data_IF_045113486342
#
_entry.id   IF_045113486342
#
_cell.length_a   1.000
_cell.length_b   1.000
_cell.length_c   1.000
_cell.angle_alpha   90.00
_cell.angle_beta   90.00
_cell.angle_gamma   90.00
#
_symmetry.space_group_name_H-M   'P 1'
#
loop_
_entity.id
_entity.type
_entity.pdbx_description
1 polymer ?
#
# COMPACT_ATOMS: atom_id res chain seq x y z
N UNK A 1 -26.72 -16.02 -18.96
CA UNK A 1 -26.65 -14.41 -19.39
C UNK A 1 -26.08 -14.47 -20.78
N UNK A 2 -26.56 -13.32 -21.51
CA UNK A 2 -26.86 -13.14 -23.09
C UNK A 2 -25.39 -13.08 -23.64
N UNK A 3 -24.36 -13.43 -24.15
CA UNK A 3 -23.24 -12.78 -24.48
C UNK A 3 -23.43 -11.63 -25.31
N UNK A 4 -22.71 -10.58 -25.51
CA UNK A 4 -22.68 -8.97 -26.59
C UNK A 4 -22.28 -9.91 -28.03
N UNK A 5 -22.24 -8.64 -28.67
CA UNK A 5 -22.06 -9.17 -30.39
C UNK A 5 -21.12 -9.37 -30.41
N UNK A 6 -19.88 -9.95 -30.18
CA UNK A 6 -18.54 -10.38 -30.03
C UNK A 6 -18.32 -11.24 -29.58
N UNK A 7 -19.56 -12.09 -28.59
CA UNK A 7 -19.64 -13.52 -28.55
C UNK A 7 -18.37 -13.37 -27.36
N UNK A 8 -18.41 -12.39 -26.11
CA UNK A 8 -18.37 -12.09 -24.92
C UNK A 8 -19.49 -12.03 -23.83
N UNK A 9 -19.19 -12.16 -22.34
CA UNK A 9 -19.94 -12.57 -21.54
C UNK A 9 -19.51 -11.72 -20.51
N UNK A 10 -20.38 -10.47 -20.03
CA UNK A 10 -20.67 -9.75 -19.11
C UNK A 10 -20.38 -10.00 -17.60
N UNK A 11 -19.18 -10.12 -16.77
CA UNK A 11 -19.31 -10.42 -15.56
C UNK A 11 -19.02 -9.21 -14.39
N UNK A 12 -20.22 -8.64 -13.98
CA UNK A 12 -20.29 -7.66 -13.05
C UNK A 12 -19.96 -8.50 -12.08
N UNK A 13 -19.72 -8.96 -11.02
CA UNK A 13 -18.24 -9.36 -10.25
C UNK A 13 -17.54 -8.68 -9.93
N UNK A 14 -16.67 -8.38 -11.41
CA UNK A 14 -15.41 -8.00 -11.88
C UNK A 14 -14.91 -7.21 -13.03
N UNK A 15 -16.48 -6.67 -13.52
CA UNK A 15 -16.30 -5.64 -13.88
C UNK A 15 -16.04 -6.02 -15.53
N UNK A 16 -15.64 -7.11 -15.92
CA UNK A 16 -15.17 -7.87 -17.22
C UNK A 16 -15.45 -7.94 -18.09
N UNK A 17 -15.43 -8.69 -18.94
CA UNK A 17 -15.75 -9.24 -20.14
C UNK A 17 -15.37 -10.71 -20.50
N UNK A 18 -15.91 -11.79 -20.36
CA UNK A 18 -15.18 -13.01 -20.74
C UNK A 18 -15.88 -13.52 -21.85
N UNK A 19 -14.73 -13.61 -23.18
CA UNK A 19 -14.85 -13.82 -24.71
C UNK A 19 -13.94 -15.17 -24.96
N UNK A 20 -14.14 -15.65 -26.18
CA UNK A 20 -13.97 -16.80 -26.82
C UNK A 20 -12.78 -16.12 -27.54
N UNK A 21 -11.55 -16.35 -27.23
CA UNK A 21 -10.11 -15.89 -28.40
C UNK A 21 -9.52 -17.12 -29.28
N UNK A 22 -9.77 -17.11 -30.58
CA UNK A 22 -9.21 -18.11 -31.18
C UNK A 22 -7.91 -17.93 -31.38
N UNK A 23 -6.80 -18.92 -31.09
CA UNK A 23 -5.31 -18.42 -31.66
C UNK A 23 -4.71 -20.13 -31.22
N UNK A 24 -3.69 -20.06 -31.74
CA UNK A 24 -2.49 -21.40 -31.42
C UNK A 24 -1.48 -21.05 -30.28
N UNK A 25 -1.45 -22.02 -29.12
CA UNK A 25 -0.86 -22.26 -28.00
C UNK A 25 -0.17 -23.45 -27.91
N UNK A 26 1.12 -23.68 -27.92
CA UNK A 26 1.40 -24.86 -27.46
C UNK A 26 1.06 -26.00 -28.84
N UNK A 27 1.00 -25.09 -29.97
CA UNK A 27 0.79 -26.17 -31.27
C UNK A 27 -0.77 -26.79 -31.39
N UNK A 28 -1.71 -26.77 -30.20
CA UNK A 28 -2.84 -26.52 -30.43
C UNK A 28 -3.44 -25.29 -30.77
N UNK A 29 -4.05 -25.42 -31.56
CA UNK A 29 -5.01 -23.91 -32.63
C UNK A 29 -6.28 -24.25 -31.75
N UNK A 30 -6.78 -24.10 -31.03
CA UNK A 30 -8.22 -24.15 -30.17
C UNK A 30 -8.85 -22.72 -30.09
N UNK A 31 -10.00 -22.69 -29.15
CA UNK A 31 -10.80 -21.80 -28.68
C UNK A 31 -10.79 -21.50 -27.22
N UNK A 32 -9.50 -19.95 -26.95
CA UNK A 32 -9.12 -19.89 -25.35
C UNK A 32 -10.20 -19.18 -24.63
N UNK A 33 -10.68 -19.17 -23.74
CA UNK A 33 -11.16 -17.96 -23.09
C UNK A 33 -9.90 -16.61 -22.62
N UNK A 34 -10.12 -15.60 -22.78
CA UNK A 34 -9.71 -14.18 -22.84
C UNK A 34 -10.58 -13.59 -21.48
N UNK A 35 -9.64 -12.71 -20.70
CA UNK A 35 -10.87 -11.11 -20.40
C UNK A 35 -10.38 -10.22 -21.18
N UNK A 36 -11.88 -9.21 -21.54
CA UNK A 36 -11.68 -8.17 -22.42
C UNK A 36 -12.26 -6.94 -21.18
N UNK A 37 -11.54 -5.54 -21.02
CA UNK A 37 -11.98 -4.78 -20.59
C UNK A 37 -13.41 -4.37 -21.26
N UNK A 38 -14.12 -3.16 -20.43
CA UNK A 38 -15.69 -2.35 -21.45
C UNK A 38 -15.34 -2.02 -22.32
N UNK A 39 -13.65 -1.41 -23.19
CA UNK A 39 -13.59 -0.52 -24.04
C UNK A 39 -13.93 -2.22 -24.99
N UNK A 40 -13.63 -2.97 -24.93
CA UNK A 40 -13.15 -3.86 -26.20
C UNK A 40 -12.00 -4.52 -26.11
N UNK A 41 -11.05 -3.57 -25.06
CA UNK A 41 -9.55 -4.30 -25.25
C UNK A 41 -8.67 -5.66 -24.65
N UNK A 42 -8.27 -6.77 -25.50
CA UNK A 42 -7.83 -7.90 -24.84
C UNK A 42 -7.10 -7.69 -23.79
N UNK A 43 -7.49 -7.79 -22.47
CA UNK A 43 -6.46 -7.83 -21.16
C UNK A 43 -5.73 -9.24 -21.36
N UNK A 44 -4.08 -8.18 -21.99
CA UNK A 44 -3.09 -8.74 -21.66
C UNK A 44 -2.29 -9.14 -20.15
N UNK A 45 -2.97 -10.45 -19.83
CA UNK A 45 -2.34 -10.77 -18.33
C UNK A 45 -2.19 -9.87 -17.10
N UNK A 46 -3.03 -9.87 -16.23
CA UNK A 46 -3.21 -9.64 -14.73
C UNK A 46 -1.95 -9.46 -14.01
N UNK A 47 -0.64 -9.92 -14.77
CA UNK A 47 0.71 -9.25 -14.26
C UNK A 47 0.90 -8.08 -14.59
N UNK A 48 0.14 -6.86 -15.35
CA UNK A 48 0.48 -5.54 -15.37
C UNK A 48 -0.05 -5.07 -14.18
N UNK A 49 -1.28 -4.93 -14.05
CA UNK A 49 -2.34 -4.71 -12.71
C UNK A 49 -1.98 -5.10 -11.81
N UNK A 50 -1.11 -6.20 -11.63
CA UNK A 50 -0.62 -6.82 -9.83
C UNK A 50 0.70 -5.65 -9.96
N UNK A 51 1.58 -5.60 -10.89
CA UNK A 51 2.71 -5.00 -10.75
C UNK A 51 2.59 -3.27 -10.56
N UNK A 52 1.53 -2.85 -10.85
CA UNK A 52 0.67 -1.56 -10.38
C UNK A 52 0.02 -1.18 -8.91
N UNK A 53 -0.80 -2.41 -8.65
CA UNK A 53 -1.18 -2.50 -7.33
C UNK A 53 0.41 -2.51 -6.64
N UNK A 54 1.38 -3.49 -6.96
CA UNK A 54 2.24 -3.73 -6.00
C UNK A 54 3.16 -2.45 -5.96
N UNK A 55 2.85 -1.49 -7.10
CA UNK A 55 4.30 -0.33 -6.36
C UNK A 55 3.17 0.98 -5.66
N UNK A 56 2.27 1.12 -5.71
CA UNK A 56 0.88 1.28 -5.19
C UNK A 56 1.07 1.14 -3.47
N UNK A 57 1.29 0.00 -3.43
CA UNK A 57 1.03 -0.55 -2.02
C UNK A 57 2.24 -0.61 -1.23
N UNK A 58 3.55 -0.56 -2.21
CA UNK A 58 5.18 -0.14 -1.87
C UNK A 58 5.36 1.19 -1.63
N UNK A 59 4.78 2.17 -2.33
CA UNK A 59 4.68 3.55 -2.02
C UNK A 59 3.86 3.98 -0.74
N UNK A 60 2.79 3.07 -0.51
CA UNK A 60 2.43 3.45 0.94
C UNK A 60 3.20 3.25 1.64
N UNK A 61 3.52 1.60 1.96
CA UNK A 61 4.49 1.46 2.93
C UNK A 61 5.59 2.10 2.94
N UNK A 62 6.32 2.82 1.76
CA UNK A 62 7.24 3.67 2.03
C UNK A 62 7.12 5.15 3.39
N UNK A 63 5.75 5.70 2.82
CA UNK A 63 5.18 6.42 3.54
C UNK A 63 5.21 6.24 5.17
N UNK A 64 4.21 5.12 5.36
CA UNK A 64 3.95 4.68 6.44
C UNK A 64 5.32 4.18 7.28
N UNK A 65 6.28 3.77 6.42
CA UNK A 65 7.73 3.43 7.35
C UNK A 65 8.39 4.80 7.96
N UNK A 66 8.51 5.92 6.84
CA UNK A 66 8.80 7.19 7.06
C UNK A 66 8.31 8.04 7.97
N UNK A 67 6.67 7.94 8.16
CA UNK A 67 6.42 8.55 9.37
C UNK A 67 6.33 7.57 10.95
N UNK A 68 6.42 6.37 10.70
CA UNK A 68 6.71 5.77 12.36
C UNK A 68 8.09 6.34 12.57
N UNK A 69 9.38 5.97 11.72
CA UNK A 69 10.42 6.77 12.07
C UNK A 69 10.58 8.09 12.29
N UNK A 70 10.23 8.94 11.81
CA UNK A 70 10.23 10.47 12.09
C UNK A 70 9.31 10.56 13.29
N UNK A 71 8.31 9.70 14.07
CA UNK A 71 7.77 9.78 15.17
C UNK A 71 8.48 8.89 16.21
N UNK A 72 9.09 7.84 16.09
CA UNK A 72 9.89 7.41 16.75
C UNK A 72 11.53 8.45 17.32
N UNK A 73 11.86 9.15 16.27
CA UNK A 73 13.05 9.89 16.40
C UNK A 73 12.53 11.52 17.28
N UNK A 74 11.04 11.28 17.23
CA UNK A 74 10.98 12.53 17.83
C UNK A 74 10.53 12.39 19.01
N UNK A 75 9.92 10.92 19.70
CA UNK A 75 9.96 10.30 20.62
C UNK A 75 11.23 10.32 21.51
N UNK A 76 12.20 9.72 20.82
CA UNK A 76 13.64 9.53 21.42
C UNK A 76 13.74 11.08 21.74
N UNK A 77 13.97 11.85 21.33
CA UNK A 77 14.56 12.92 21.59
C UNK A 77 13.84 13.44 22.63
N UNK A 78 12.11 13.79 22.35
CA UNK A 78 11.65 13.97 23.46
C UNK A 78 12.11 13.35 25.26
N UNK A 79 12.08 12.09 25.14
CA UNK A 79 12.71 11.61 25.90
C UNK A 79 14.22 11.76 26.71
N UNK A 80 15.24 11.71 25.27
CA UNK A 80 16.62 12.37 25.45
C UNK A 80 16.09 13.64 26.93
N UNK A 81 15.29 14.67 26.18
CA UNK A 81 15.65 15.77 26.83
C UNK A 81 14.53 15.74 28.11
N UNK A 82 13.50 14.90 28.48
CA UNK A 82 13.42 14.42 29.98
C UNK A 82 14.36 14.05 30.72
N UNK A 83 14.78 13.10 30.00
CA UNK A 83 16.21 12.63 30.83
C UNK A 83 16.86 13.18 31.43
N UNK A 84 17.37 14.82 31.03
CA UNK A 84 18.34 15.20 30.73
C UNK A 84 17.76 16.70 32.07
N UNK A 85 16.49 16.97 31.58
CA UNK A 85 15.87 17.92 32.37
C UNK A 85 15.84 17.43 33.94
N UNK A 86 14.90 15.77 33.81
CA UNK A 86 15.42 14.95 35.51
C UNK A 86 16.95 15.26 35.95
N UNK A 87 18.05 14.59 35.40
CA UNK A 87 19.04 14.36 36.15
C UNK A 87 19.40 16.44 36.29
N UNK A 88 19.39 17.67 35.90
CA UNK A 88 19.49 18.65 36.54
C UNK A 88 18.76 19.04 37.13
N UNK A 89 17.40 18.62 37.46
CA UNK A 89 16.70 19.39 38.16
C UNK A 89 17.46 18.12 39.76
N UNK A 90 17.41 16.71 39.32
CA UNK A 90 18.19 16.04 40.86
C UNK A 90 19.60 16.71 41.14
N UNK A 91 20.33 17.08 40.38
CA UNK A 91 21.52 17.96 40.57
C UNK A 91 21.17 19.36 40.94
N UNK A 92 20.44 19.90 40.72
CA UNK A 92 19.81 20.98 41.71
C UNK A 92 19.53 20.78 42.94
N UNK A 93 18.51 19.89 43.54
CA UNK A 93 17.88 19.47 44.56
C UNK A 93 19.19 19.08 45.35
N UNK A 94 20.02 17.88 44.82
CA UNK A 94 21.39 17.58 45.78
C UNK A 94 22.13 19.04 46.01
N UNK A 95 22.12 19.71 45.74
CA UNK A 95 22.47 21.01 45.84
C UNK A 95 22.08 21.72 46.92
N UNK A 96 20.78 21.51 47.52
CA UNK A 96 20.42 22.28 48.61
C UNK A 96 19.31 23.12 48.19
N UNK A 97 18.95 23.92 46.51
CA UNK A 97 17.98 24.50 46.04
C UNK A 97 16.76 23.97 45.71
N UNK A 98 15.96 24.24 46.75
CA UNK A 98 14.31 23.65 46.68
C UNK A 98 13.67 24.32 45.33
N UNK A 99 13.90 24.08 44.34
CA UNK A 99 12.50 24.49 42.87
C UNK A 99 11.48 23.99 43.44
N UNK A 100 11.16 25.10 44.49
CA UNK A 100 9.53 24.96 44.50
C UNK A 100 9.24 25.03 43.44
N UNK A 101 8.31 24.29 42.67
CA UNK A 101 7.73 24.41 41.65
C UNK A 101 6.27 25.51 41.78
N UNK A 102 6.11 26.81 42.36
CA UNK A 102 4.97 27.48 42.11
C UNK A 102 4.27 27.75 41.31
N UNK A 103 3.69 26.90 40.90
CA UNK A 103 2.64 27.17 39.60
C UNK A 103 1.11 27.26 40.36
#
# INVERSE_FOLDING_TARGET
QKPNENNRYWIAEINLFLGVWQGKKAEVTAYWLRWWDKSGNLLLWGSELVEQERQLAEQEKLRAEQEKLRAEQEKLRAEQEKQRAERLAAKLRSLGVDIDDSL
#
